data_IF_580449695517
#
_entry.id   IF_580449695517
#
_cell.length_a   1.000
_cell.length_b   1.000
_cell.length_c   1.000
_cell.angle_alpha   90.00
_cell.angle_beta   90.00
_cell.angle_gamma   90.00
#
_symmetry.space_group_name_H-M   'P 1'
#
loop_
_entity.id
_entity.type
_entity.pdbx_description
1 polymer ?
#
# COMPACT_ATOMS: atom_id res chain seq x y z
N UNK A 1 -2.82 13.80 -11.96
CA UNK A 1 -3.48 14.26 -11.05
C UNK A 1 -3.68 15.62 -11.35
N UNK A 2 -5.07 15.82 -11.37
CA UNK A 2 -5.47 17.60 -11.52
C UNK A 2 -5.23 18.07 -10.27
N UNK A 3 -3.89 19.08 -9.69
CA UNK A 3 -3.71 20.23 -8.56
C UNK A 3 -5.20 21.01 -8.69
N UNK A 4 -5.47 21.61 -8.06
CA UNK A 4 -6.12 23.22 -7.59
C UNK A 4 -5.11 24.17 -8.23
N UNK A 5 -3.31 23.92 -8.04
CA UNK A 5 -2.78 25.01 -8.78
C UNK A 5 -2.65 25.92 -7.77
N UNK A 6 -1.16 25.70 -7.10
CA UNK A 6 -0.54 26.77 -6.26
C UNK A 6 0.52 26.96 -6.76
N UNK A 7 1.09 28.29 -7.18
CA UNK A 7 2.22 28.43 -7.77
C UNK A 7 2.96 28.66 -7.18
N UNK A 8 2.99 29.71 -6.23
CA UNK A 8 3.46 29.83 -4.49
C UNK A 8 3.95 28.88 -3.99
N UNK A 9 3.36 27.72 -3.51
CA UNK A 9 3.89 26.35 -3.19
C UNK A 9 4.45 25.37 -3.89
N UNK A 10 4.55 25.40 -5.23
CA UNK A 10 5.33 25.34 -6.16
C UNK A 10 6.93 25.73 -6.26
N UNK A 11 6.76 27.01 -6.29
CA UNK A 11 7.63 27.79 -5.97
C UNK A 11 8.55 27.53 -4.57
N UNK A 12 7.96 27.23 -4.16
CA UNK A 12 8.52 27.16 -2.56
C UNK A 12 8.79 28.53 -1.77
N UNK A 13 7.54 29.82 -1.66
CA UNK A 13 7.45 31.36 -1.04
C UNK A 13 7.03 30.33 -0.20
N UNK A 14 6.08 29.79 0.24
CA UNK A 14 6.09 29.31 1.79
C UNK A 14 6.09 28.00 2.32
N UNK A 15 6.74 27.53 3.44
CA UNK A 15 6.57 26.09 3.83
C UNK A 15 5.51 25.64 4.36
N UNK A 16 4.57 24.46 3.47
CA UNK A 16 3.93 23.83 4.13
C UNK A 16 3.85 22.53 5.45
N UNK A 17 3.16 22.34 6.35
CA UNK A 17 3.95 21.19 7.38
C UNK A 17 4.18 19.85 6.76
N UNK A 18 3.78 19.96 5.62
CA UNK A 18 4.82 18.20 5.09
C UNK A 18 5.54 18.27 4.36
N UNK A 19 6.38 19.80 4.40
CA UNK A 19 7.70 19.59 3.71
C UNK A 19 8.68 19.78 4.47
N UNK A 20 10.27 19.20 4.08
CA UNK A 20 11.30 18.86 5.18
C UNK A 20 12.13 20.05 4.55
N UNK A 21 12.22 20.76 5.15
CA UNK A 21 13.34 22.43 4.80
C UNK A 21 14.62 22.11 4.64
N UNK A 22 14.98 20.69 5.12
CA UNK A 22 16.45 19.94 4.88
C UNK A 22 16.64 19.81 3.56
N UNK A 23 15.97 18.90 2.88
CA UNK A 23 15.49 18.35 1.59
C UNK A 23 15.17 19.70 1.02
N UNK A 24 14.99 20.56 0.91
CA UNK A 24 14.59 21.29 -0.60
C UNK A 24 15.80 22.31 -1.28
N UNK A 25 17.07 21.54 -0.83
CA UNK A 25 17.89 21.80 -1.84
C UNK A 25 18.27 20.97 -3.10
N UNK A 26 17.01 19.96 -2.56
CA UNK A 26 17.55 18.61 -3.50
C UNK A 26 16.00 18.72 -4.65
N UNK A 27 15.43 20.05 -4.52
CA UNK A 27 13.95 20.20 -5.53
C UNK A 27 15.23 21.27 -6.74
N UNK A 28 14.16 20.74 -7.73
CA UNK A 28 14.60 20.91 -9.26
C UNK A 28 13.39 22.02 -9.96
N UNK A 29 13.73 23.24 -10.36
CA UNK A 29 13.16 24.20 -10.78
C UNK A 29 13.44 24.26 -12.35
N UNK A 30 12.46 23.76 -13.22
CA UNK A 30 13.03 23.69 -14.70
C UNK A 30 12.22 25.25 -15.58
N UNK A 31 11.36 25.54 -14.72
CA UNK A 31 10.57 26.73 -15.34
C UNK A 31 9.66 27.73 -14.01
N UNK A 32 10.00 29.30 -14.16
CA UNK A 32 9.06 29.41 -13.08
C UNK A 32 9.16 31.41 -13.86
N UNK A 33 8.32 31.52 -14.69
CA UNK A 33 7.70 33.01 -15.57
C UNK A 33 6.65 33.11 -14.41
N UNK A 34 6.29 34.70 -14.84
CA UNK A 34 5.01 35.35 -14.32
C UNK A 34 3.90 34.84 -15.31
N UNK A 35 2.72 34.21 -15.16
CA UNK A 35 1.67 34.07 -15.83
C UNK A 35 1.41 35.56 -16.81
N UNK A 36 1.47 36.30 -16.40
CA UNK A 36 0.83 37.78 -16.59
C UNK A 36 1.59 38.10 -17.78
N UNK A 37 3.10 37.94 -17.93
CA UNK A 37 3.67 37.74 -18.82
C UNK A 37 4.01 36.94 -20.18
N UNK A 38 3.59 35.38 -19.62
CA UNK A 38 2.94 34.60 -20.68
C UNK A 38 1.81 34.54 -21.38
N UNK A 39 0.49 35.31 -20.90
CA UNK A 39 -0.63 35.58 -20.93
C UNK A 39 -0.04 37.02 -22.37
N UNK A 40 0.76 38.10 -22.59
CA UNK A 40 1.25 39.13 -22.86
C UNK A 40 2.06 38.72 -24.18
N UNK A 41 2.53 37.86 -23.80
CA UNK A 41 3.61 36.98 -24.83
C UNK A 41 2.79 36.33 -26.35
N UNK A 42 1.28 35.56 -25.34
CA UNK A 42 0.72 34.86 -25.84
C UNK A 42 -0.31 35.41 -26.48
N UNK A 43 -0.84 36.13 -26.10
CA UNK A 43 -2.30 37.11 -26.91
C UNK A 43 -2.18 38.32 -26.81
N UNK A 44 -1.06 38.70 -26.97
CA UNK A 44 -1.35 40.59 -27.04
C UNK A 44 -1.99 40.92 -28.43
N UNK A 45 -0.75 40.07 -29.44
CA UNK A 45 -1.20 40.60 -30.87
C UNK A 45 -2.74 40.09 -31.34
N UNK A 46 -3.01 38.92 -31.09
CA UNK A 46 -4.07 38.71 -31.10
C UNK A 46 -5.41 39.47 -30.81
N UNK A 47 -5.33 39.94 -29.62
CA UNK A 47 -6.65 40.90 -28.67
C UNK A 47 -5.85 42.41 -29.22
N UNK A 48 -4.57 42.71 -29.61
CA UNK A 48 -4.46 44.30 -30.63
C UNK A 48 -5.73 43.84 -32.18
N UNK A 49 -5.29 42.64 -32.25
CA UNK A 49 -6.20 42.23 -34.08
C UNK A 49 -7.92 42.36 -33.82
N UNK A 50 -8.20 41.65 -32.48
CA UNK A 50 -9.48 41.44 -32.30
C UNK A 50 -10.04 43.16 -31.84
N UNK A 51 -9.62 43.57 -31.08
CA UNK A 51 -10.19 44.92 -30.49
C UNK A 51 -9.95 45.86 -31.85
N UNK A 52 -8.97 45.94 -32.47
CA UNK A 52 -9.38 46.83 -34.04
C UNK A 52 -10.95 46.32 -34.86
N UNK A 53 -10.73 45.47 -34.66
CA UNK A 53 -12.20 45.02 -35.28
C UNK A 53 -13.75 45.29 -34.35
N UNK A 54 -13.39 45.73 -33.26
CA UNK A 54 -14.40 46.32 -32.07
C UNK A 54 -15.19 47.57 -32.54
N UNK A 55 -16.17 47.69 -32.92
CA UNK A 55 -17.11 49.29 -33.07
C UNK A 55 -17.36 49.74 -31.75
N UNK A 56 -17.73 48.61 -30.76
CA UNK A 56 -18.75 49.09 -29.47
C UNK A 56 -17.39 48.71 -28.56
N UNK A 57 -17.61 49.84 -27.48
CA UNK A 57 -16.59 49.77 -26.55
C UNK A 57 -16.97 48.62 -25.65
N UNK A 58 -17.84 48.13 -25.38
CA UNK A 58 -18.12 47.34 -24.19
C UNK A 58 -17.68 45.98 -24.65
N UNK A 59 -17.49 45.57 -26.08
CA UNK A 59 -16.85 44.53 -26.56
C UNK A 59 -15.24 44.03 -26.56
N UNK A 60 -14.65 45.54 -26.06
CA UNK A 60 -13.28 45.49 -26.39
C UNK A 60 -12.75 45.01 -25.09
N UNK A 61 -11.39 43.96 -25.03
CA UNK A 61 -11.07 43.77 -23.84
C UNK A 61 -9.31 44.43 -23.24
N UNK A 62 -9.54 45.32 -22.36
CA UNK A 62 -8.21 45.99 -21.69
C UNK A 62 -7.25 44.72 -21.35
N UNK A 63 -7.59 44.18 -20.54
CA UNK A 63 -6.50 42.85 -20.34
C UNK A 63 -7.30 41.46 -20.35
N UNK A 64 -7.02 40.88 -21.48
CA UNK A 64 -7.29 39.35 -21.64
C UNK A 64 -7.12 38.35 -20.04
N UNK A 65 -6.00 38.31 -19.63
CA UNK A 65 -5.46 37.83 -18.65
C UNK A 65 -6.77 37.89 -17.16
N UNK A 66 -7.54 39.19 -17.55
CA UNK A 66 -8.40 39.66 -15.94
C UNK A 66 -9.55 39.24 -16.38
N UNK A 67 -9.52 39.24 -18.22
CA UNK A 67 -11.02 38.50 -18.51
C UNK A 67 -11.56 37.32 -18.56
N UNK A 68 -9.60 36.30 -18.36
CA UNK A 68 -9.84 35.07 -18.27
C UNK A 68 -10.34 34.66 -16.49
N UNK A 69 -9.67 35.45 -15.89
CA UNK A 69 -9.30 35.04 -14.26
C UNK A 69 -10.57 35.20 -13.61
N UNK A 70 -11.34 36.60 -14.21
CA UNK A 70 -12.83 37.05 -13.73
C UNK A 70 -13.94 36.08 -14.47
N UNK A 71 -13.92 35.34 -15.78
CA UNK A 71 -14.48 34.57 -16.65
C UNK A 71 -15.45 33.54 -15.65
N UNK A 72 -15.83 32.76 -16.20
CA UNK A 72 -16.32 30.83 -15.66
C UNK A 72 -16.43 30.08 -16.98
N UNK A 73 -15.41 30.49 -18.32
CA UNK A 73 -15.53 29.37 -19.09
C UNK A 73 -14.28 29.15 -19.21
N UNK A 74 -13.27 29.62 -18.75
CA UNK A 74 -11.99 28.89 -19.02
C UNK A 74 -10.96 29.55 -17.94
N UNK A 75 -10.19 28.45 -17.40
CA UNK A 75 -9.28 28.50 -16.12
C UNK A 75 -7.93 29.39 -16.64
N UNK A 76 -7.31 30.38 -16.08
CA UNK A 76 -5.62 31.11 -16.05
C UNK A 76 -4.99 30.29 -16.90
N UNK A 77 -4.91 28.91 -16.08
CA UNK A 77 -4.19 27.65 -16.11
C UNK A 77 -4.45 26.61 -15.62
N UNK A 78 -3.75 25.36 -15.66
CA UNK A 78 -4.11 24.01 -15.64
C UNK A 78 -2.16 23.54 -14.71
N UNK A 79 -2.79 22.99 -14.12
CA UNK A 79 -1.70 22.16 -13.23
C UNK A 79 -1.70 20.78 -13.51
N UNK A 80 -0.59 19.79 -13.87
CA UNK A 80 -0.68 18.51 -13.81
C UNK A 80 0.17 18.22 -12.57
N UNK A 81 0.07 16.88 -11.74
CA UNK A 81 0.37 16.15 -10.57
C UNK A 81 1.53 14.83 -11.45
N UNK A 82 2.72 14.96 -11.37
CA UNK A 82 2.93 13.33 -12.17
C UNK A 82 4.01 12.68 -10.64
N UNK A 83 3.96 11.59 -9.85
CA UNK A 83 4.41 10.43 -9.63
C UNK A 83 4.50 9.30 -9.82
N UNK A 84 6.11 9.04 -9.70
CA UNK A 84 6.59 7.23 -9.71
C UNK A 84 6.16 7.06 -8.27
N UNK A 85 4.85 5.57 -8.38
CA UNK A 85 5.81 5.15 -7.27
C UNK A 85 4.85 5.71 -6.60
N UNK A 86 4.67 5.13 -4.46
CA UNK A 86 4.09 6.03 -3.64
C UNK A 86 5.08 6.06 -2.34
N UNK A 87 4.84 5.88 -1.57
CA UNK A 87 5.47 6.39 0.09
C UNK A 87 6.39 4.98 0.24
N UNK A 88 5.56 4.18 -0.29
CA UNK A 88 6.03 2.68 0.30
C UNK A 88 7.47 1.57 -0.29
N UNK A 89 7.33 2.00 -1.81
CA UNK A 89 8.11 1.85 -2.69
C UNK A 89 9.60 2.95 -3.33
N UNK A 90 8.84 4.15 -3.22
CA UNK A 90 9.61 5.57 -3.81
C UNK A 90 9.57 6.49 -3.03
N UNK A 91 9.66 6.20 -1.92
CA UNK A 91 9.99 7.23 -0.46
C UNK A 91 10.84 8.23 -1.15
N UNK A 92 11.24 9.42 -1.02
CA UNK A 92 11.70 10.32 -1.11
C UNK A 92 13.38 10.90 -0.26
N UNK A 93 13.20 9.37 0.88
CA UNK A 93 14.82 9.59 1.21
C UNK A 93 15.17 8.02 0.99
N UNK A 94 14.62 7.27 -0.12
CA UNK A 94 15.20 6.15 -0.44
C UNK A 94 15.79 6.44 -1.99
N UNK A 95 17.01 5.13 -1.98
CA UNK A 95 17.51 5.20 -3.55
C UNK A 95 16.61 5.15 -4.58
N UNK A 96 15.39 4.53 -4.32
CA UNK A 96 14.39 4.34 -5.50
C UNK A 96 13.79 5.43 -5.41
N UNK A 97 13.62 6.50 -4.78
CA UNK A 97 12.91 7.83 -4.79
C UNK A 97 13.85 8.99 -5.49
N UNK A 98 15.68 8.56 -5.75
CA UNK A 98 16.49 9.19 -6.59
C UNK A 98 15.70 8.87 -7.90
N UNK A 99 15.61 7.60 -7.80
CA UNK A 99 15.55 7.10 -9.30
C UNK A 99 14.03 7.30 -10.08
N UNK A 100 12.79 7.70 -9.07
CA UNK A 100 11.90 8.28 -9.48
C UNK A 100 11.79 9.66 -9.67
N UNK A 101 13.05 10.57 -9.25
CA UNK A 101 13.27 12.06 -9.67
C UNK A 101 14.20 11.95 -10.99
N UNK A 102 14.91 10.96 -11.47
CA UNK A 102 15.17 10.93 -12.45
C UNK A 102 14.53 10.58 -13.51
N UNK A 103 13.04 9.72 -13.63
CA UNK A 103 12.17 9.46 -14.41
C UNK A 103 11.34 10.52 -14.50
N UNK A 104 11.15 11.72 -13.49
CA UNK A 104 10.12 12.63 -13.48
C UNK A 104 11.08 13.71 -14.51
N UNK A 105 12.52 14.09 -13.93
CA UNK A 105 13.48 14.78 -14.72
C UNK A 105 13.60 14.57 -16.28
N UNK A 106 13.63 12.95 -16.77
CA UNK A 106 13.52 12.88 -18.22
C UNK A 106 11.97 13.07 -18.92
N UNK A 107 11.12 12.71 -18.31
CA UNK A 107 10.01 12.66 -18.86
C UNK A 107 9.56 14.41 -19.19
N UNK A 108 10.07 15.31 -17.79
CA UNK A 108 10.18 16.98 -17.93
C UNK A 108 10.58 17.31 -19.24
N UNK A 109 11.78 16.83 -19.47
CA UNK A 109 12.92 17.10 -20.51
C UNK A 109 11.86 17.96 -21.97
N UNK A 110 11.19 16.55 -22.20
CA UNK A 110 10.53 16.63 -23.62
C UNK A 110 9.58 16.59 -23.66
N UNK A 111 8.80 17.26 -22.40
CA UNK A 111 7.52 18.15 -22.58
C UNK A 111 7.04 18.79 -23.17
N UNK A 112 7.42 20.17 -23.36
CA UNK A 112 7.04 21.19 -23.90
C UNK A 112 7.45 20.58 -25.25
N UNK A 113 8.14 20.21 -25.91
CA UNK A 113 8.39 19.59 -27.37
C UNK A 113 6.61 19.05 -27.58
N UNK A 114 6.46 17.79 -26.75
CA UNK A 114 5.08 17.17 -27.03
C UNK A 114 4.00 17.43 -27.10
N UNK A 115 3.94 18.72 -26.12
CA UNK A 115 2.49 19.49 -25.69
C UNK A 115 2.62 21.17 -26.32
N UNK A 116 3.16 21.31 -27.97
CA UNK A 116 3.40 22.44 -28.27
C UNK A 116 2.12 23.48 -27.89
N UNK A 117 0.84 23.31 -27.48
CA UNK A 117 0.03 23.95 -27.32
C UNK A 117 -0.25 24.05 -25.72
N UNK A 118 0.33 23.61 -24.87
CA UNK A 118 0.41 23.72 -23.71
C UNK A 118 1.52 24.48 -22.79
N UNK A 119 1.58 25.74 -23.49
CA UNK A 119 2.39 27.15 -22.45
C UNK A 119 3.01 26.60 -21.57
N UNK A 120 4.07 25.80 -20.97
CA UNK A 120 4.37 25.69 -19.62
C UNK A 120 4.93 26.74 -19.01
N UNK A 121 4.46 27.59 -18.01
CA UNK A 121 5.28 28.38 -17.07
C UNK A 121 5.38 28.29 -16.05
N UNK A 122 5.54 27.14 -15.26
CA UNK A 122 5.95 26.87 -14.04
C UNK A 122 6.00 25.17 -13.55
N UNK A 123 6.85 24.81 -13.35
CA UNK A 123 7.13 23.46 -13.82
C UNK A 123 8.15 22.93 -12.85
N UNK A 124 7.88 22.36 -11.39
CA UNK A 124 9.08 22.06 -10.12
C UNK A 124 9.06 20.61 -10.02
N UNK A 125 9.90 19.68 -9.90
CA UNK A 125 10.20 18.70 -9.20
C UNK A 125 10.59 18.70 -7.70
N UNK A 126 9.82 17.99 -6.73
CA UNK A 126 9.81 18.35 -5.55
C UNK A 126 10.21 17.12 -4.89
N UNK A 127 11.43 17.18 -3.96
CA UNK A 127 11.79 16.08 -3.32
C UNK A 127 11.92 16.09 -1.77
N UNK A 128 11.26 16.79 -1.41
CA UNK A 128 10.97 17.71 -0.27
C UNK A 128 9.62 17.15 0.41
N UNK A 129 8.96 16.06 0.20
CA UNK A 129 7.98 15.99 0.84
C UNK A 129 8.26 14.55 0.93
N UNK A 130 7.18 13.83 1.07
CA UNK A 130 7.05 11.90 0.95
C UNK A 130 7.41 11.01 -0.32
N UNK A 131 6.83 11.96 -1.15
CA UNK A 131 7.42 11.40 -2.10
C UNK A 131 7.43 12.24 -3.41
N UNK A 132 8.61 11.75 -4.51
CA UNK A 132 9.20 12.54 -5.25
C UNK A 132 7.76 13.11 -6.51
N UNK A 133 7.62 14.13 -6.63
CA UNK A 133 6.49 14.51 -7.59
C UNK A 133 6.67 15.62 -8.28
N UNK A 134 6.44 15.99 -9.62
CA UNK A 134 6.26 16.91 -10.47
C UNK A 134 5.22 17.54 -10.49
N UNK A 135 5.30 19.19 -10.28
CA UNK A 135 4.56 19.70 -10.69
C UNK A 135 4.56 20.30 -12.10
N UNK A 136 3.38 20.55 -13.17
CA UNK A 136 3.46 21.59 -14.22
C UNK A 136 2.14 21.95 -14.55
N UNK A 137 2.88 23.44 -14.21
CA UNK A 137 1.72 24.63 -14.33
C UNK A 137 1.85 25.19 -16.28
N UNK A 138 0.84 25.10 -17.13
CA UNK A 138 0.87 25.85 -18.29
C UNK A 138 -0.60 26.03 -18.80
N UNK A 139 -0.49 27.37 -19.67
CA UNK A 139 -1.46 28.04 -20.09
C UNK A 139 -1.92 27.50 -21.54
N UNK A 140 -3.17 26.74 -21.41
CA UNK A 140 -3.79 26.05 -23.10
C UNK A 140 -3.94 26.98 -23.92
N UNK A 141 -3.54 26.67 -25.47
CA UNK A 141 -3.94 27.78 -26.12
C UNK A 141 -4.34 27.32 -27.51
N UNK A 142 -4.95 27.69 -28.32
CA UNK A 142 -5.47 27.74 -29.56
C UNK A 142 -5.02 28.79 -30.47
N UNK A 143 -4.85 28.53 -32.02
CA UNK A 143 -5.02 29.45 -32.92
C UNK A 143 -5.56 29.16 -33.95
N UNK A 144 -6.19 29.87 -34.63
CA UNK A 144 -6.72 30.21 -35.80
C UNK A 144 -8.30 30.26 -35.61
N UNK A 145 -8.85 30.61 -34.48
CA UNK A 145 -10.08 30.63 -34.04
C UNK A 145 -11.04 31.41 -34.76
N UNK A 146 -12.22 31.34 -35.06
CA UNK A 146 -12.87 31.88 -35.89
C UNK A 146 -13.92 33.05 -34.67
N UNK A 147 -13.99 32.47 -33.33
CA UNK A 147 -15.07 33.08 -32.43
C UNK A 147 -14.54 33.61 -31.29
N UNK A 148 -14.26 35.03 -31.14
CA UNK A 148 -13.31 35.15 -30.42
C UNK A 148 -12.02 36.05 -30.78
N UNK A 149 -11.31 36.13 -30.03
CA UNK A 149 -9.39 36.25 -30.42
C UNK A 149 -9.38 35.07 -31.19
N UNK A 150 -8.41 35.06 -32.03
CA UNK A 150 -7.67 34.11 -33.10
C UNK A 150 -7.07 33.12 -32.26
N UNK A 151 -6.03 33.49 -31.68
CA UNK A 151 -5.18 33.16 -30.57
C UNK A 151 -6.39 33.34 -29.34
N UNK A 152 -6.55 32.28 -28.95
CA UNK A 152 -6.81 32.32 -27.41
C UNK A 152 -6.97 31.17 -26.43
N UNK A 153 -7.08 30.90 -25.02
CA UNK A 153 -6.87 30.21 -23.79
C UNK A 153 -8.17 29.15 -24.74
N UNK A 154 -8.03 27.68 -24.61
CA UNK A 154 -9.36 27.09 -24.62
C UNK A 154 -8.45 25.62 -24.79
N UNK A 155 -8.30 24.63 -23.31
CA UNK A 155 -7.99 23.44 -23.02
C UNK A 155 -8.38 22.51 -24.28
N UNK A 156 -9.67 22.61 -24.64
CA UNK A 156 -10.09 21.49 -25.41
C UNK A 156 -10.01 21.72 -26.99
N UNK A 157 -9.65 22.87 -27.59
CA UNK A 157 -8.90 22.88 -28.60
C UNK A 157 -7.48 22.85 -28.85
N UNK A 158 -6.96 23.81 -27.94
CA UNK A 158 -4.76 23.37 -27.31
C UNK A 158 -5.16 21.70 -27.70
N UNK A 159 -5.99 20.79 -26.94
CA UNK A 159 -6.06 19.06 -27.05
C UNK A 159 -6.15 18.76 -28.58
N UNK A 160 -7.44 19.14 -29.00
CA UNK A 160 -7.44 19.22 -30.57
C UNK A 160 -6.73 19.39 -31.39
N UNK A 161 -6.12 20.32 -31.20
CA UNK A 161 -4.87 20.95 -32.16
C UNK A 161 -4.18 19.88 -32.28
N UNK A 162 -3.58 18.75 -31.40
CA UNK A 162 -2.63 18.13 -31.02
C UNK A 162 -3.63 16.27 -31.27
N UNK A 163 -4.69 16.36 -32.08
CA UNK A 163 -4.96 15.20 -32.49
C UNK A 163 -5.88 14.64 -31.07
N UNK A 164 -6.44 14.83 -30.54
CA UNK A 164 -7.12 14.56 -29.14
C UNK A 164 -8.80 14.93 -29.64
N UNK A 165 -9.69 13.90 -29.93
CA UNK A 165 -10.85 14.30 -31.01
C UNK A 165 -12.05 14.36 -29.40
N UNK A 166 -11.76 13.69 -28.32
CA UNK A 166 -12.92 13.81 -27.70
C UNK A 166 -13.79 12.51 -28.38
N UNK A 167 -14.78 11.88 -27.47
CA UNK A 167 -15.60 11.36 -27.86
C UNK A 167 -17.20 11.15 -26.57
N UNK A 168 -16.92 10.73 -26.07
CA UNK A 168 -18.08 10.17 -24.44
C UNK A 168 -17.91 10.96 -23.70
N UNK A 169 -18.55 10.96 -22.83
CA UNK A 169 -18.69 11.86 -21.46
C UNK A 169 -17.63 11.33 -20.39
N UNK A 170 -17.12 10.41 -20.96
CA UNK A 170 -15.78 9.43 -20.27
C UNK A 170 -14.20 9.71 -20.83
N UNK A 171 -14.31 9.43 -22.00
CA UNK A 171 -13.36 9.84 -22.89
C UNK A 171 -13.34 11.34 -23.78
N UNK A 172 -13.20 12.25 -23.12
CA UNK A 172 -12.66 13.59 -23.79
C UNK A 172 -11.08 14.20 -23.91
N UNK A 173 -11.41 14.51 -24.73
CA UNK A 173 -9.84 15.36 -25.19
C UNK A 173 -8.53 15.19 -24.23
N UNK A 174 -9.30 15.67 -22.86
CA UNK A 174 -8.57 15.51 -22.07
C UNK A 174 -8.13 14.61 -21.15
N UNK A 175 -9.08 13.07 -21.34
CA UNK A 175 -8.77 11.74 -20.28
C UNK A 175 -7.95 11.36 -21.60
N UNK A 176 -7.68 11.42 -22.69
CA UNK A 176 -7.35 10.68 -23.63
C UNK A 176 -6.01 11.20 -23.91
N UNK A 177 -6.12 12.46 -23.54
CA UNK A 177 -3.90 13.67 -23.51
C UNK A 177 -3.47 12.87 -22.35
N UNK A 178 -4.12 12.71 -20.92
CA UNK A 178 -3.21 12.15 -19.81
C UNK A 178 -3.05 10.74 -20.33
N UNK A 179 -3.48 10.12 -20.75
CA UNK A 179 -3.45 8.68 -20.98
C UNK A 179 -2.37 8.53 -21.98
N UNK A 180 -2.16 9.04 -22.80
CA UNK A 180 -0.93 9.23 -23.39
C UNK A 180 0.23 10.17 -22.55
N UNK A 181 -0.08 10.95 -22.04
CA UNK A 181 1.31 11.59 -21.26
C UNK A 181 1.46 10.28 -20.03
N UNK A 182 0.68 9.57 -19.66
CA UNK A 182 1.19 7.95 -19.02
C UNK A 182 1.45 7.36 -19.65
N UNK A 183 1.23 6.82 -20.62
CA UNK A 183 1.55 5.80 -21.94
C UNK A 183 3.36 6.30 -21.81
N UNK A 184 3.12 7.89 -22.47
CA UNK A 184 4.86 8.45 -22.46
C UNK A 184 5.78 7.93 -21.32
N UNK A 185 4.93 8.62 -20.10
CA UNK A 185 5.64 8.33 -18.83
C UNK A 185 6.53 6.87 -18.35
N UNK A 186 5.19 5.81 -18.85
CA UNK A 186 5.48 4.29 -19.09
C UNK A 186 6.96 3.94 -19.57
N UNK A 187 6.88 4.71 -20.67
CA UNK A 187 8.18 4.37 -21.45
C UNK A 187 9.43 4.79 -20.78
N UNK A 188 9.29 6.29 -20.48
CA UNK A 188 10.71 6.70 -19.57
C UNK A 188 10.70 5.54 -18.37
N UNK A 189 9.89 5.30 -17.91
CA UNK A 189 9.80 4.42 -16.17
C UNK A 189 10.46 3.21 -16.80
N UNK A 190 10.33 2.63 -18.34
CA UNK A 190 10.99 1.23 -18.26
C UNK A 190 12.63 1.34 -18.97
N UNK A 191 12.90 2.40 -19.58
CA UNK A 191 14.22 2.43 -19.54
C UNK A 191 15.12 2.62 -18.60
N UNK A 192 14.14 3.14 -17.66
CA UNK A 192 15.04 2.93 -15.80
C UNK A 192 14.72 1.99 -15.02
N UNK A 193 14.02 0.69 -15.56
CA UNK A 193 14.30 -0.37 -15.35
C UNK A 193 12.55 -0.33 -14.37
N UNK A 194 11.83 0.58 -14.71
CA UNK A 194 10.84 0.49 -13.57
C UNK A 194 9.61 -0.16 -14.25
N UNK A 195 8.99 -1.03 -14.27
CA UNK A 195 7.59 -1.17 -14.31
C UNK A 195 6.16 -0.43 -14.12
N UNK A 196 5.33 -0.34 -14.79
CA UNK A 196 3.78 -0.08 -14.68
C UNK A 196 3.44 -0.77 -14.56
N UNK A 197 2.79 -0.49 -12.93
CA UNK A 197 1.41 -1.13 -13.27
C UNK A 197 -0.11 -0.63 -13.12
N UNK A 198 -0.56 -1.08 -14.32
CA UNK A 198 -1.98 0.05 -14.39
C UNK A 198 -2.76 -0.68 -13.81
N UNK A 199 -3.38 -0.19 -12.88
CA UNK A 199 -4.37 -0.16 -11.56
C UNK A 199 -5.83 -0.30 -12.09
N UNK A 200 -6.13 0.15 -13.57
CA UNK A 200 -7.34 0.17 -13.91
C UNK A 200 -8.19 1.40 -13.02
N UNK A 201 -7.79 2.11 -12.27
CA UNK A 201 -8.74 2.68 -11.12
C UNK A 201 -9.23 4.10 -12.14
N UNK A 202 -10.29 4.51 -11.56
CA UNK A 202 -11.24 5.57 -12.42
C UNK A 202 -11.72 6.43 -10.69
N UNK A 203 -10.78 6.40 -9.74
CA UNK A 203 -11.29 6.79 -8.57
C UNK A 203 -11.32 8.19 -8.75
N UNK A 204 -12.49 8.42 -8.07
CA UNK A 204 -12.51 10.31 -7.82
C UNK A 204 -11.09 11.08 -7.17
N UNK A 205 -10.87 11.73 -7.46
CA UNK A 205 -9.74 12.98 -7.70
C UNK A 205 -10.07 13.41 -5.95
N UNK A 206 -9.12 13.12 -4.89
CA UNK A 206 -9.45 13.77 -3.75
C UNK A 206 -8.59 14.51 -3.10
N UNK A 207 -9.03 15.54 -2.85
CA UNK A 207 -7.89 16.62 -2.11
C UNK A 207 -6.86 15.73 -1.55
N UNK A 208 -5.68 16.37 -0.78
CA UNK A 208 -4.46 15.70 0.13
C UNK A 208 -5.08 15.40 1.47
N UNK A 209 -6.54 16.39 2.29
CA UNK A 209 -6.88 16.70 3.30
C UNK A 209 -7.93 15.40 3.16
N UNK A 210 -8.70 15.12 1.97
CA UNK A 210 -9.83 14.24 2.31
C UNK A 210 -9.03 12.88 2.16
N UNK A 211 -8.15 13.12 1.16
CA UNK A 211 -7.48 11.29 1.15
C UNK A 211 -6.92 11.00 2.66
N UNK A 212 -5.92 11.96 3.23
CA UNK A 212 -5.49 12.01 4.50
C UNK A 212 -6.68 11.36 5.34
N UNK A 213 -8.03 11.92 5.51
CA UNK A 213 -8.89 11.67 5.95
C UNK A 213 -9.04 9.98 6.18
N UNK A 214 -8.90 10.12 4.82
CA UNK A 214 -9.77 8.03 4.42
C UNK A 214 -8.89 7.72 4.71
N UNK A 215 -7.73 7.41 4.70
CA UNK A 215 -6.72 6.57 5.71
C UNK A 215 -6.37 6.52 7.04
N UNK A 216 -6.52 7.78 7.54
CA UNK A 216 -6.91 7.33 9.11
C UNK A 216 -8.34 6.93 9.40
N UNK A 217 -9.45 7.09 8.73
CA UNK A 217 -10.46 5.78 8.76
C UNK A 217 -10.21 4.72 8.60
N UNK A 218 -9.19 4.55 7.48
CA UNK A 218 -9.15 3.23 7.12
C UNK A 218 -8.15 1.99 8.42
N UNK A 219 -6.83 3.14 9.05
CA UNK A 219 -6.33 2.67 9.97
C UNK A 219 -7.11 2.66 11.31
N UNK A 220 -8.09 3.73 12.22
CA UNK A 220 -8.87 3.56 12.88
C UNK A 220 -9.44 1.71 12.90
N UNK A 221 -10.55 1.38 11.49
CA UNK A 221 -10.78 0.46 11.47
C UNK A 221 -10.12 -1.07 11.49
N UNK A 222 -8.70 -0.95 10.90
CA UNK A 222 -8.18 -2.28 11.78
C UNK A 222 -7.42 -2.21 13.05
N UNK A 223 -7.06 -0.94 13.72
CA UNK A 223 -6.90 -0.59 15.20
C UNK A 223 -8.31 -1.55 15.86
N UNK A 224 -9.85 -0.73 15.34
CA UNK A 224 -10.79 -1.42 16.62
C UNK A 224 -11.20 -2.73 16.13
N UNK A 225 -10.44 -3.58 15.45
CA UNK A 225 -10.31 -5.13 15.17
C UNK A 225 -9.49 -5.63 15.89
N UNK A 226 -8.13 -5.11 16.58
CA UNK A 226 -7.10 -5.55 16.79
C UNK A 226 -7.64 -5.32 18.36
N UNK A 227 -8.05 -4.05 18.67
CA UNK A 227 -9.02 -3.71 19.85
C UNK A 227 -9.77 -5.13 20.20
N UNK A 228 -10.56 -5.49 19.41
CA UNK A 228 -11.46 -6.39 19.89
C UNK A 228 -11.05 -7.80 19.89
N UNK A 229 -10.45 -8.51 19.18
CA UNK A 229 -9.35 -9.34 19.50
C UNK A 229 -9.05 -9.46 21.05
N UNK A 230 -7.90 -8.14 21.64
CA UNK A 230 -7.32 -7.70 22.77
C UNK A 230 -8.34 -8.21 23.42
N UNK A 231 -9.55 -7.42 23.77
CA UNK A 231 -10.36 -7.33 24.97
C UNK A 231 -11.14 -8.85 24.94
N UNK A 232 -11.39 -9.50 23.81
CA UNK A 232 -11.81 -10.98 24.08
C UNK A 232 -10.58 -11.93 24.30
N UNK A 233 -9.45 -11.84 24.41
CA UNK A 233 -8.44 -12.39 24.69
C UNK A 233 -8.21 -12.11 26.39
N UNK A 234 -7.97 -10.95 26.68
CA UNK A 234 -8.54 -10.08 28.37
C UNK A 234 -9.57 -11.03 28.83
N UNK A 235 -11.13 -10.98 28.24
CA UNK A 235 -11.99 -12.14 29.09
C UNK A 235 -12.00 -13.15 28.96
N UNK A 236 -10.94 -14.21 28.12
CA UNK A 236 -10.85 -14.94 28.42
C UNK A 236 -9.98 -15.72 29.29
N UNK A 237 -8.64 -15.00 29.55
CA UNK A 237 -7.64 -14.64 30.54
C UNK A 237 -8.65 -14.40 32.29
N UNK A 238 -9.56 -13.70 32.09
CA UNK A 238 -10.36 -13.70 33.22
C UNK A 238 -11.07 -14.46 33.59
N UNK A 239 -11.60 -15.08 32.74
CA UNK A 239 -13.03 -16.12 32.98
C UNK A 239 -11.69 -17.38 33.71
N UNK A 240 -10.67 -18.01 33.02
CA UNK A 240 -9.33 -18.94 33.37
C UNK A 240 -8.99 -18.21 34.96
N UNK A 241 -9.15 -16.92 35.11
CA UNK A 241 -8.74 -16.65 36.31
C UNK A 241 -9.82 -17.10 37.98
N UNK A 242 -10.98 -16.71 37.17
CA UNK A 242 -12.17 -16.91 38.17
C UNK A 242 -12.44 -18.68 38.50
N UNK A 243 -11.99 -19.21 37.37
CA UNK A 243 -12.24 -20.49 37.61
C UNK A 243 -11.04 -21.29 38.61
N UNK A 244 -9.89 -20.86 38.58
CA UNK A 244 -8.81 -21.18 38.74
C UNK A 244 -9.15 -20.98 40.38
N UNK A 245 -9.66 -19.76 40.86
CA UNK A 245 -10.09 -19.03 42.35
C UNK A 245 -10.33 -20.27 43.58
N UNK A 246 -11.98 -20.98 42.78
CA UNK A 246 -11.79 -22.15 44.10
C UNK A 246 -11.06 -22.84 44.31
N UNK A 247 -9.97 -23.44 43.63
CA UNK A 247 -9.16 -24.46 43.47
C UNK A 247 -7.87 -24.18 44.60
N UNK A 248 -7.57 -22.91 44.32
CA UNK A 248 -6.50 -21.99 45.13
C UNK A 248 -6.78 -21.96 46.26
N UNK A 249 -8.26 -21.12 46.51
CA UNK A 249 -8.65 -21.69 47.88
C UNK A 249 -9.07 -22.44 48.68
N UNK A 250 -9.36 -23.41 48.17
CA UNK A 250 -9.45 -25.24 48.58
C UNK A 250 -8.32 -25.79 48.98
N UNK A 251 -7.07 -25.30 48.24
CA UNK A 251 -5.91 -25.95 48.55
C UNK A 251 -5.46 -25.21 49.85
N UNK A 252 -5.71 -23.57 49.96
CA UNK A 252 -5.11 -22.91 51.58
C UNK A 252 -5.90 -23.70 52.42
N UNK A 253 -7.20 -23.72 52.46
CA UNK A 253 -7.63 -24.43 53.49
C UNK A 253 -7.19 -25.76 53.96
N UNK A 254 -7.02 -26.76 52.89
CA UNK A 254 -6.23 -28.02 53.56
C UNK A 254 -5.02 -27.53 53.79
N UNK A 255 -4.04 -26.87 53.44
CA UNK A 255 -2.77 -26.24 53.75
C UNK A 255 -2.92 -25.54 55.69
N UNK A 256 -3.96 -24.98 55.61
CA UNK A 256 -4.61 -24.26 57.32
C UNK A 256 -4.78 -25.83 58.43
N UNK A 257 -5.77 -26.70 57.53
CA UNK A 257 -5.94 -27.52 58.47
C UNK A 257 -5.18 -28.89 59.12
N UNK A 258 -3.69 -28.93 58.46
CA UNK A 258 -2.99 -29.52 58.71
C UNK A 258 -1.57 -28.79 59.27
N UNK A 259 -1.49 -27.85 58.93
CA UNK A 259 -0.59 -26.98 59.60
C UNK A 259 -0.30 -26.49 61.30
N UNK A 260 -1.72 -27.01 62.01
CA UNK A 260 -1.89 -26.88 63.57
C UNK A 260 -1.01 -27.23 63.97
N UNK A 261 -0.53 -27.30 65.71
CA UNK A 261 -0.11 -28.27 66.41
C UNK A 261 0.07 -28.98 66.25
N UNK A 262 1.23 -30.08 66.59
CA UNK A 262 1.05 -31.42 66.46
C UNK A 262 0.73 -31.84 67.71
N UNK A 263 0.28 -31.49 68.72
CA UNK A 263 -0.31 -32.00 69.98
C UNK A 263 -1.96 -31.79 69.91
N UNK A 264 -2.40 -30.80 68.88
CA UNK A 264 -3.93 -30.39 68.55
C UNK A 264 -4.63 -31.27 67.95
N UNK A 265 -3.43 -31.79 66.65
CA UNK A 265 -3.75 -32.95 65.77
C UNK A 265 -3.88 -34.17 66.19
N UNK A 266 -2.92 -34.49 67.18
CA UNK A 266 -2.69 -36.31 67.95
C UNK A 266 -2.64 -35.74 69.40
N UNK A 267 -3.86 -35.28 70.39
CA UNK A 267 -3.72 -35.27 71.73
C UNK A 267 -3.50 -36.52 72.60
N UNK A 268 -2.15 -36.17 73.48
CA UNK A 268 -2.45 -36.58 74.32
C UNK A 268 -3.62 -38.13 74.89
N UNK A 269 -2.85 -39.11 75.67
CA UNK A 269 -3.94 -40.36 76.03
C UNK A 269 -4.65 -39.60 77.38
N UNK A 270 -5.98 -40.16 77.32
CA UNK A 270 -7.05 -39.05 78.76
C UNK A 270 -6.19 -40.07 79.71
N UNK A 271 -5.78 -39.79 80.93
CA UNK A 271 -5.61 -40.34 82.35
C UNK A 271 -6.12 -42.06 82.65
N UNK A 272 -6.76 -42.13 81.93
CA UNK A 272 -7.67 -43.68 81.54
C UNK A 272 -7.91 -44.47 80.61
N UNK A 273 -7.09 -43.97 79.53
CA UNK A 273 -7.83 -44.40 78.60
C UNK A 273 -6.69 -45.18 77.88
N UNK A 274 -7.25 -46.44 77.07
CA UNK A 274 -6.07 -47.77 77.09
C UNK A 274 -6.33 -47.12 75.79
N UNK A 275 -4.66 -47.67 75.33
CA UNK A 275 -4.10 -47.59 73.97
C UNK A 275 -4.81 -47.89 73.22
N UNK A 276 -5.96 -49.26 73.02
CA UNK A 276 -6.29 -49.62 71.79
C UNK A 276 -7.67 -48.35 72.04
N UNK A 277 -8.29 -48.43 73.09
CA UNK A 277 -9.19 -47.27 72.77
C UNK A 277 -8.83 -45.43 71.92
N UNK A 278 -7.26 -45.60 72.37
CA UNK A 278 -6.88 -43.82 71.75
C UNK A 278 -6.55 -44.44 70.19
N UNK A 279 -6.25 -45.68 70.00
CA UNK A 279 -5.53 -46.04 68.69
C UNK A 279 -6.93 -46.27 67.57
N UNK A 280 -8.08 -46.90 68.58
CA UNK A 280 -8.93 -46.87 67.48
C UNK A 280 -10.14 -45.81 66.72
N UNK A 281 -9.90 -44.67 68.39
CA UNK A 281 -10.99 -43.02 68.41
C UNK A 281 -10.10 -42.23 67.53
N UNK A 282 -9.02 -42.04 67.85
CA UNK A 282 -7.36 -40.89 67.53
C UNK A 282 -6.76 -41.40 66.47
N UNK A 283 -6.09 -41.87 66.55
CA UNK A 283 -4.70 -42.55 65.81
C UNK A 283 -5.28 -42.96 64.19
N UNK A 284 -6.27 -43.84 63.95
CA UNK A 284 -6.48 -44.68 63.30
C UNK A 284 -7.40 -43.76 62.38
N UNK A 285 -8.86 -42.60 62.47
CA UNK A 285 -9.15 -41.54 61.92
C UNK A 285 -8.22 -40.86 61.65
N UNK A 286 -7.41 -40.47 62.32
CA UNK A 286 -6.55 -39.24 61.48
C UNK A 286 -5.61 -39.78 60.20
N UNK A 287 -5.34 -41.03 60.71
CA UNK A 287 -4.17 -41.70 59.48
C UNK A 287 -5.21 -42.12 58.53
N UNK A 288 -6.71 -41.93 58.41
CA UNK A 288 -7.37 -42.41 57.44
C UNK A 288 -7.57 -40.81 56.68
N UNK A 289 -7.89 -39.94 57.82
CA UNK A 289 -7.87 -38.03 56.96
C UNK A 289 -6.88 -38.09 55.86
N UNK A 290 -5.58 -38.60 56.69
CA UNK A 290 -3.97 -38.10 55.88
C UNK A 290 -4.01 -38.67 54.90
N UNK A 291 -4.32 -40.27 54.83
CA UNK A 291 -4.34 -41.34 53.85
C UNK A 291 -5.42 -40.58 52.82
N UNK A 292 -6.50 -40.24 52.85
CA UNK A 292 -7.54 -39.63 52.08
C UNK A 292 -7.28 -38.43 51.61
N UNK A 293 -6.21 -37.25 51.99
CA UNK A 293 -6.00 -36.53 51.73
C UNK A 293 -4.83 -36.42 50.60
N UNK A 294 -3.70 -37.64 50.83
CA UNK A 294 -2.36 -37.85 50.47
C UNK A 294 -3.11 -38.14 49.06
N UNK A 295 -3.96 -39.32 48.72
CA UNK A 295 -4.49 -40.02 47.76
C UNK A 295 -5.16 -38.61 46.69
N UNK A 296 -5.75 -38.02 47.35
CA UNK A 296 -6.47 -36.72 46.58
C UNK A 296 -5.50 -35.81 45.52
N UNK A 297 -4.46 -35.12 47.04
CA UNK A 297 -3.07 -34.44 46.19
C UNK A 297 -2.49 -35.05 45.09
N UNK A 298 -2.41 -36.72 45.16
CA UNK A 298 -1.57 -37.73 43.98
C UNK A 298 -2.46 -37.50 43.07
N UNK A 299 -3.81 -38.11 43.01
CA UNK A 299 -4.37 -37.56 41.90
C UNK A 299 -4.43 -36.22 40.72
N UNK A 300 -5.06 -34.96 42.13
CA UNK A 300 -4.78 -33.71 41.76
C UNK A 300 -3.55 -33.87 41.08
N UNK A 301 -1.99 -34.13 41.34
CA UNK A 301 -0.57 -34.31 40.70
C UNK A 301 -0.81 -34.73 39.69
N UNK A 302 -1.32 -36.13 39.20
CA UNK A 302 -1.44 -37.05 38.22
C UNK A 302 -2.24 -36.62 37.13
N UNK A 303 -3.42 -35.65 37.46
CA UNK A 303 -4.29 -34.82 36.25
C UNK A 303 -3.62 -33.49 35.63
N UNK A 304 -2.35 -33.16 36.77
CA UNK A 304 -1.97 -31.80 36.18
C UNK A 304 -0.78 -31.97 35.65
N UNK A 305 -0.31 -33.22 35.90
CA UNK A 305 0.81 -33.48 34.87
C UNK A 305 0.84 -34.38 33.49
N UNK A 306 -0.59 -35.25 33.44
CA UNK A 306 -1.17 -35.61 32.03
C UNK A 306 -1.51 -33.93 31.31
N UNK A 307 -2.10 -33.09 31.91
CA UNK A 307 -2.60 -32.18 31.59
C UNK A 307 -1.75 -30.94 31.14
N UNK A 308 -0.29 -30.88 31.76
CA UNK A 308 0.93 -30.49 31.51
C UNK A 308 2.25 -31.19 29.92
N UNK A 309 2.29 -32.58 30.39
CA UNK A 309 2.76 -33.24 29.55
C UNK A 309 2.06 -33.15 27.62
N UNK A 310 0.63 -33.17 27.54
CA UNK A 310 -0.58 -32.57 26.75
C UNK A 310 -0.21 -31.27 26.33
N UNK A 311 0.37 -30.40 26.80
CA UNK A 311 0.26 -29.07 26.54
C UNK A 311 1.40 -28.74 25.67
N UNK A 312 2.71 -29.56 26.60
CA UNK A 312 4.11 -29.80 26.13
C UNK A 312 4.24 -30.48 24.96
N UNK A 313 3.22 -31.32 24.17
CA UNK A 313 3.52 -31.62 22.99
C UNK A 313 2.85 -30.84 22.17
N UNK A 314 1.57 -30.44 22.20
CA UNK A 314 0.49 -29.37 21.54
C UNK A 314 2.00 -28.02 21.13
N UNK A 315 2.37 -27.82 22.45
CA UNK A 315 3.11 -26.45 22.12
C UNK A 315 4.78 -26.94 21.03
N UNK A 316 4.89 -28.28 21.13
CA UNK A 316 5.91 -28.86 20.13
C UNK A 316 5.57 -29.02 18.78
N UNK A 317 4.31 -29.44 18.90
CA UNK A 317 3.12 -29.36 17.40
C UNK A 317 3.26 -27.97 16.52
N UNK A 318 2.86 -26.99 17.48
CA UNK A 318 2.72 -26.12 16.94
C UNK A 318 4.44 -25.00 16.59
N UNK A 319 5.45 -25.22 17.31
CA UNK A 319 6.65 -24.69 17.18
C UNK A 319 6.90 -25.73 16.08
N UNK A 320 7.11 -26.74 15.67
CA UNK A 320 7.43 -27.22 14.62
C UNK A 320 7.02 -27.09 13.33
N UNK A 321 5.64 -26.80 13.18
CA UNK A 321 4.28 -26.85 12.12
C UNK A 321 5.14 -25.04 11.66
N UNK A 322 5.20 -24.60 12.47
CA UNK A 322 5.97 -22.61 12.31
C UNK A 322 7.24 -23.14 11.66
N UNK A 323 8.05 -23.99 12.34
CA UNK A 323 9.38 -23.71 11.70
C UNK A 323 8.97 -23.91 10.24
N UNK A 324 8.25 -25.60 9.82
CA UNK A 324 8.47 -25.72 8.83
C UNK A 324 7.83 -24.66 7.67
N UNK A 325 6.87 -24.13 7.81
CA UNK A 325 6.25 -22.67 7.03
C UNK A 325 6.93 -21.86 7.67
N UNK A 326 7.87 -21.33 8.25
CA UNK A 326 8.93 -20.70 7.88
C UNK A 326 9.92 -20.76 6.51
N UNK A 327 10.37 -22.12 6.65
CA UNK A 327 11.29 -23.11 6.11
C UNK A 327 10.52 -22.67 4.39
N UNK A 328 9.59 -22.95 4.01
CA UNK A 328 8.69 -23.08 3.39
C UNK A 328 8.98 -22.03 2.40
N UNK A 329 8.33 -20.75 3.52
CA UNK A 329 8.12 -19.52 3.34
C UNK A 329 9.55 -18.69 2.62
N UNK A 330 10.34 -19.26 2.92
CA UNK A 330 12.04 -18.67 2.46
C UNK A 330 12.23 -19.87 0.74
N UNK A 331 11.84 -20.74 1.15
CA UNK A 331 12.30 -21.56 0.26
C UNK A 331 11.22 -20.49 -0.97
N UNK A 332 9.69 -20.26 -1.09
CA UNK A 332 8.82 -19.83 -1.89
C UNK A 332 9.30 -18.46 -2.27
N UNK A 333 9.69 -17.80 -1.24
CA UNK A 333 11.01 -16.43 -1.88
C UNK A 333 12.06 -16.47 -2.50
N UNK A 334 13.24 -17.55 -2.42
CA UNK A 334 13.61 -17.69 -3.40
C UNK A 334 13.63 -18.06 -4.70
N UNK A 335 12.13 -19.17 -4.57
CA UNK A 335 11.82 -19.42 -6.02
C UNK A 335 11.24 -17.79 -6.57
N UNK A 336 10.58 -17.02 -6.08
CA UNK A 336 9.98 -15.89 -6.44
C UNK A 336 11.47 -14.78 -7.05
N UNK A 337 12.34 -14.63 -6.50
CA UNK A 337 13.07 -13.78 -6.58
C UNK A 337 14.13 -14.55 -8.44
N UNK A 338 14.19 -16.27 -8.05
CA UNK A 338 14.87 -16.71 -9.23
C UNK A 338 13.94 -16.54 -10.62
N UNK A 339 12.78 -16.50 -10.25
CA UNK A 339 11.72 -16.44 -11.30
C UNK A 339 11.68 -15.05 -12.09
N UNK A 340 11.62 -13.72 -10.54
CA UNK A 340 12.00 -12.54 -11.22
C UNK A 340 12.84 -12.62 -12.33
N UNK A 341 14.19 -12.91 -12.20
CA UNK A 341 15.70 -12.75 -12.52
C UNK A 341 14.84 -13.81 -13.92
N UNK A 342 14.85 -14.71 -13.77
CA UNK A 342 14.37 -15.24 -15.43
C UNK A 342 13.45 -14.13 -16.11
N UNK A 343 12.38 -13.97 -15.56
CA UNK A 343 11.46 -12.68 -16.69
C UNK A 343 11.99 -11.64 -16.46
N UNK A 344 13.44 -11.28 -16.30
CA UNK A 344 13.62 -9.96 -16.66
C UNK A 344 14.87 -10.21 -17.37
N UNK A 345 15.55 -11.42 -17.63
CA UNK A 345 16.42 -11.81 -18.53
C UNK A 345 15.66 -12.15 -20.18
N UNK A 346 14.21 -12.87 -19.72
CA UNK A 346 13.35 -12.88 -21.36
C UNK A 346 12.90 -11.72 -21.68
N UNK A 347 12.73 -11.08 -20.76
CA UNK A 347 12.70 -8.85 -21.35
C UNK A 347 13.89 -8.34 -21.62
N UNK A 348 14.92 -8.56 -21.45
CA UNK A 348 16.38 -8.89 -21.80
C UNK A 348 16.25 -9.22 -23.49
N UNK A 349 15.97 -10.67 -23.48
CA UNK A 349 15.67 -11.71 -24.79
C UNK A 349 15.13 -10.60 -25.93
N UNK A 350 14.10 -10.53 -25.25
CA UNK A 350 13.22 -9.47 -26.36
C UNK A 350 13.33 -8.16 -26.68
N UNK A 351 14.17 -7.60 -26.06
CA UNK A 351 15.19 -6.26 -26.73
C UNK A 351 15.72 -6.68 -27.54
N UNK A 352 16.19 -7.52 -27.52
CA UNK A 352 17.92 -8.03 -28.24
C UNK A 352 17.13 -8.57 -29.49
N UNK A 353 16.20 -9.35 -29.67
CA UNK A 353 15.70 -10.24 -31.09
C UNK A 353 14.61 -9.75 -31.05
N UNK A 354 13.74 -8.67 -30.81
CA UNK A 354 12.43 -8.86 -30.88
C UNK A 354 11.21 -9.31 -30.56
N UNK A 355 10.27 -8.95 -29.74
CA UNK A 355 8.72 -9.68 -29.20
C UNK A 355 8.55 -10.81 -29.98
N UNK A 356 8.19 -10.29 -31.34
CA UNK A 356 7.38 -11.50 -32.20
C UNK A 356 8.91 -12.29 -32.70
N UNK A 357 9.87 -12.52 -32.74
CA UNK A 357 10.86 -13.60 -32.92
C UNK A 357 10.93 -14.31 -31.68
N UNK A 358 10.92 -13.78 -30.74
CA UNK A 358 10.99 -14.86 -29.54
C UNK A 358 9.71 -15.23 -29.22
N UNK A 359 8.65 -15.25 -29.47
CA UNK A 359 7.27 -15.81 -28.75
C UNK A 359 7.28 -16.64 -29.82
N UNK A 360 7.73 -17.01 -31.53
CA UNK A 360 7.46 -17.67 -32.34
C UNK A 360 8.62 -19.11 -31.88
N UNK A 361 9.80 -18.24 -31.63
CA UNK A 361 11.01 -19.32 -31.21
C UNK A 361 10.51 -20.29 -30.04
N UNK A 362 9.91 -19.57 -29.29
CA UNK A 362 9.04 -20.10 -27.60
C UNK A 362 8.26 -20.89 -27.65
N UNK A 363 7.13 -20.81 -29.12
CA UNK A 363 6.00 -21.33 -29.29
C UNK A 363 6.54 -22.48 -30.08
N UNK A 364 7.40 -22.93 -31.05
CA UNK A 364 8.14 -23.95 -31.63
C UNK A 364 8.52 -24.60 -30.48
N UNK A 365 9.54 -24.34 -30.05
CA UNK A 365 9.83 -25.31 -28.86
C UNK A 365 9.02 -25.96 -27.95
N UNK A 366 7.73 -25.16 -27.35
CA UNK A 366 6.49 -25.97 -26.81
C UNK A 366 5.92 -26.93 -27.45
N UNK A 367 5.97 -26.69 -28.79
CA UNK A 367 5.20 -27.55 -29.81
C UNK A 367 6.63 -28.92 -29.38
N UNK A 368 7.72 -29.15 -30.15
CA UNK A 368 8.87 -29.38 -29.92
C UNK A 368 8.28 -30.71 -28.49
N UNK A 369 8.91 -30.07 -27.45
CA UNK A 369 8.28 -30.26 -25.68
C UNK A 369 7.16 -31.65 -25.82
N UNK A 370 5.72 -30.93 -26.35
CA UNK A 370 4.57 -31.52 -26.53
C UNK A 370 4.71 -32.88 -27.25
N UNK A 371 5.32 -33.01 -28.47
CA UNK A 371 5.25 -33.73 -29.01
C UNK A 371 6.23 -34.98 -28.40
N UNK A 372 7.71 -34.38 -28.22
CA UNK A 372 7.90 -35.02 -27.20
C UNK A 372 7.93 -35.82 -26.29
N UNK A 373 6.91 -35.10 -25.20
CA UNK A 373 6.00 -35.87 -24.38
C UNK A 373 4.79 -36.59 -24.87
N UNK A 374 4.27 -36.33 -25.90
CA UNK A 374 3.58 -37.01 -26.72
C UNK A 374 3.96 -39.00 -27.02
N UNK A 375 5.06 -38.53 -27.25
CA UNK A 375 6.40 -39.86 -27.79
C UNK A 375 6.58 -40.79 -26.79
N UNK A 376 6.89 -40.19 -25.78
CA UNK A 376 7.36 -41.12 -24.42
C UNK A 376 6.19 -41.52 -23.61
N UNK A 377 4.96 -40.97 -23.70
CA UNK A 377 3.81 -42.04 -23.33
C UNK A 377 4.00 -42.87 -23.62
N UNK A 378 4.69 -44.49 -22.66
CA UNK A 378 4.40 -45.74 -23.62
C UNK A 378 2.81 -46.25 -23.60
N UNK A 379 2.82 -46.84 -25.03
CA UNK A 379 1.64 -47.39 -25.69
C UNK A 379 1.58 -48.71 -25.04
N UNK A 380 0.56 -48.44 -23.95
CA UNK A 380 0.18 -49.50 -23.17
C UNK A 380 -0.56 -50.25 -24.46
N UNK A 381 -0.41 -50.63 -25.51
CA UNK A 381 -1.52 -51.87 -26.24
C UNK A 381 -2.00 -52.62 -25.33
N UNK A 382 -3.30 -52.78 -25.41
CA UNK A 382 -4.07 -53.79 -24.80
C UNK A 382 -4.21 -54.46 -26.05
N UNK A 383 -3.81 -55.92 -25.59
CA UNK A 383 -3.75 -56.88 -26.30
C UNK A 383 -5.43 -57.13 -25.99
N UNK A 384 -6.28 -57.70 -26.63
CA UNK A 384 -7.51 -58.33 -26.12
C UNK A 384 -7.46 -59.45 -26.99
N UNK A 385 -6.38 -60.03 -26.48
CA UNK A 385 -6.58 -61.66 -26.42
C UNK A 385 -7.39 -62.52 -25.80
N UNK A 386 -8.22 -63.28 -26.63
CA UNK A 386 -9.19 -64.63 -26.33
C UNK A 386 -8.48 -65.41 -25.32
N UNK A 387 -9.42 -65.45 -24.23
CA UNK A 387 -9.80 -66.60 -23.56
C UNK A 387 -10.31 -67.10 -22.48
#
# INVERSE_FOLDING_TARGET
MVGQGSVNHNSRKFHAKNTDPERSHLNVTYCQENIKTVYHELFDEALERYNAKQTRADRRIEDYYEKIRSGKQEKPFHEIILQVGNRDDMSADSEEGQLAAAVLDEYMKGFQERNPQLRVFSAHLHMDEATPHLHIDFVPFTTGSKRGLDTRVSLKQALAAQGFKGGTRGDTEWSQWVRSEKERLSLVMERHGIEWEDKGTHDKHLSVLDYKKEQRAKEIAVLDTVKAEKESLVESQERRLKELAPAVKNMERLAADFSADPDEILPEPGTLETGRAYREKKAKPLLAQIVKVLRSLYLAYVELRGKFERLQGDYGRVRESNARLSDRLQEVKLENKALRQVSADYERVKRVFGPEQVAVAVQADKQREQAERGRKRPRRSVDRGER
#
